data_IF_721510192224
#
_entry.id   IF_721510192224
#
_cell.length_a   1.000
_cell.length_b   1.000
_cell.length_c   1.000
_cell.angle_alpha   90.00
_cell.angle_beta   90.00
_cell.angle_gamma   90.00
#
_symmetry.space_group_name_H-M   'P 1'
#
loop_
_entity.id
_entity.type
_entity.pdbx_description
1 polymer ?
#
# COMPACT_ATOMS: atom_id res chain seq x y z
N UNK A 1 -14.06 14.37 20.86
CA UNK A 1 -14.12 14.16 19.37
C UNK A 1 -15.28 13.69 18.79
N UNK A 2 -15.99 14.32 17.61
CA UNK A 2 -16.82 13.34 17.28
C UNK A 2 -16.63 12.09 15.96
N UNK A 3 -17.42 11.01 15.95
CA UNK A 3 -17.61 9.54 15.67
C UNK A 3 -17.04 10.28 14.00
N UNK A 4 -17.44 11.11 13.52
CA UNK A 4 -17.60 11.51 12.35
C UNK A 4 -15.87 12.35 11.96
N UNK A 5 -15.43 12.70 13.09
CA UNK A 5 -13.99 12.93 12.90
C UNK A 5 -12.76 12.23 13.09
N UNK A 6 -13.26 10.97 13.52
CA UNK A 6 -12.33 10.06 13.46
C UNK A 6 -12.22 9.72 12.73
N UNK A 7 -13.42 9.03 11.47
CA UNK A 7 -13.67 8.34 10.67
C UNK A 7 -13.08 9.37 9.33
N UNK A 8 -13.27 10.62 9.53
CA UNK A 8 -12.13 11.22 8.53
C UNK A 8 -11.10 11.15 8.81
N UNK A 9 -10.27 11.10 10.19
CA UNK A 9 -9.13 11.16 10.29
C UNK A 9 -8.43 10.06 9.72
N UNK A 10 -9.02 8.82 9.76
CA UNK A 10 -8.31 7.65 9.46
C UNK A 10 -8.46 7.37 7.78
N UNK A 11 -9.17 7.91 7.04
CA UNK A 11 -9.44 7.91 5.87
C UNK A 11 -8.55 8.45 4.99
N UNK A 12 -7.86 9.93 5.57
CA UNK A 12 -6.59 11.17 5.63
C UNK A 12 -5.53 10.38 5.78
N UNK A 13 -5.59 9.28 6.87
CA UNK A 13 -4.22 9.00 7.31
C UNK A 13 -4.23 7.43 5.91
N UNK A 14 -4.82 6.69 5.93
CA UNK A 14 -4.98 5.62 4.56
C UNK A 14 -4.21 6.31 2.64
N UNK A 15 -5.09 7.82 2.99
CA UNK A 15 -4.76 8.55 2.08
C UNK A 15 -2.72 9.22 1.84
N UNK A 16 -3.23 9.42 2.83
CA UNK A 16 -1.57 9.66 3.42
C UNK A 16 -0.36 8.84 3.36
N UNK A 17 -0.97 8.26 3.97
CA UNK A 17 -0.05 6.35 3.75
C UNK A 17 0.49 6.26 2.02
N UNK A 18 -0.87 6.30 1.46
CA UNK A 18 -1.10 5.97 -0.04
C UNK A 18 0.09 7.06 -1.40
N UNK A 19 0.19 8.05 -0.63
CA UNK A 19 0.95 9.41 -0.76
C UNK A 19 2.72 9.08 -0.58
N UNK A 20 2.58 9.04 0.65
CA UNK A 20 3.77 8.65 1.45
C UNK A 20 4.93 7.49 0.51
N UNK A 21 4.04 6.10 0.88
CA UNK A 21 4.74 5.42 -0.57
C UNK A 21 5.01 5.59 -1.62
N UNK A 22 4.20 6.36 -2.38
CA UNK A 22 4.65 6.59 -4.12
C UNK A 22 5.47 7.25 -3.96
N UNK A 23 5.87 8.49 -3.35
CA UNK A 23 6.86 9.30 -2.91
C UNK A 23 8.32 8.85 -3.00
N UNK A 24 7.95 7.53 -1.77
CA UNK A 24 9.00 6.84 -1.02
C UNK A 24 9.87 6.20 -2.39
N UNK A 25 9.10 5.59 -3.09
CA UNK A 25 9.44 4.26 -3.59
C UNK A 25 9.97 5.20 -5.31
N UNK A 26 9.43 6.35 -5.60
CA UNK A 26 9.59 7.47 -6.95
C UNK A 26 10.93 8.00 -6.09
N UNK A 27 11.17 8.37 -4.90
CA UNK A 27 12.44 8.71 -4.94
C UNK A 27 14.01 7.72 -4.71
N UNK A 28 13.38 6.74 -4.23
CA UNK A 28 14.55 5.68 -4.17
C UNK A 28 14.18 4.97 -5.38
N UNK A 29 13.63 5.33 -6.66
CA UNK A 29 13.95 4.61 -8.03
C UNK A 29 14.75 5.84 -8.66
N UNK A 30 14.57 7.06 -8.54
CA UNK A 30 15.54 8.16 -9.21
C UNK A 30 16.66 8.35 -8.58
N UNK A 31 17.29 7.48 -7.21
CA UNK A 31 17.95 8.51 -6.27
C UNK A 31 18.81 7.38 -6.17
N UNK A 32 18.25 5.88 -7.32
CA UNK A 32 19.21 4.34 -6.97
C UNK A 32 19.38 3.97 -5.65
N UNK A 33 18.75 4.00 -5.01
CA UNK A 33 18.68 4.38 -3.38
C UNK A 33 19.09 2.46 -3.54
N UNK A 34 20.08 2.32 -1.88
CA UNK A 34 20.50 1.32 -1.38
C UNK A 34 19.51 0.34 -1.32
N UNK A 35 19.60 -1.07 -1.39
CA UNK A 35 18.54 -2.01 -1.12
C UNK A 35 18.07 -2.34 0.44
N UNK A 36 19.33 -1.90 1.06
CA UNK A 36 18.88 -2.38 2.56
C UNK A 36 18.30 -0.59 3.09
N UNK A 37 18.38 0.31 2.62
CA UNK A 37 17.96 1.22 2.98
C UNK A 37 16.42 1.00 2.50
N UNK A 38 16.31 0.72 1.53
CA UNK A 38 14.70 0.10 0.76
C UNK A 38 14.00 -0.72 1.39
N UNK A 39 14.89 -2.23 1.60
CA UNK A 39 14.24 -2.81 3.07
C UNK A 39 13.77 -2.11 3.96
N UNK A 40 14.34 -1.73 4.86
CA UNK A 40 14.07 -0.48 5.76
C UNK A 40 12.45 0.08 5.64
N UNK A 41 12.89 0.77 4.63
CA UNK A 41 11.20 1.52 4.49
C UNK A 41 10.28 1.29 4.21
N UNK A 42 10.43 -0.36 3.14
CA UNK A 42 9.24 -1.05 3.06
C UNK A 42 8.79 -1.67 3.93
N UNK A 43 9.57 -2.13 5.05
CA UNK A 43 9.35 -2.22 6.65
C UNK A 43 8.13 -1.55 7.06
N UNK A 44 9.07 -0.59 7.35
CA UNK A 44 8.48 0.73 7.86
C UNK A 44 6.89 0.94 7.29
N UNK A 45 6.95 0.86 6.21
CA UNK A 45 5.55 1.39 5.49
C UNK A 45 4.59 -0.10 5.53
N UNK A 46 4.94 -1.31 5.58
CA UNK A 46 4.35 -2.12 5.64
C UNK A 46 3.54 -2.23 6.87
N UNK A 47 4.44 -1.78 8.65
CA UNK A 47 4.26 -1.25 9.65
C UNK A 47 2.84 -0.39 9.62
N UNK A 48 3.41 0.66 8.91
CA UNK A 48 1.96 1.72 9.11
C UNK A 48 0.83 1.27 8.21
N UNK A 49 1.47 0.54 7.20
CA UNK A 49 0.29 -0.25 6.65
C UNK A 49 -0.72 -0.63 7.81
N UNK A 50 -0.41 -1.52 8.30
CA UNK A 50 -0.80 -2.31 9.51
C UNK A 50 -1.92 -1.68 10.73
N UNK A 51 -0.67 -0.44 10.93
CA UNK A 51 -1.44 0.24 12.29
C UNK A 51 -2.76 1.35 11.46
N UNK A 52 -2.75 1.43 10.51
CA UNK A 52 -3.33 2.18 9.94
C UNK A 52 -4.84 1.31 9.46
N UNK A 53 -5.14 0.16 9.21
CA UNK A 53 -6.10 -0.68 8.86
C UNK A 53 -6.10 -1.31 9.63
N UNK A 54 -5.06 -1.75 10.94
CA UNK A 54 -6.13 -1.81 12.49
C UNK A 54 -7.08 -1.26 12.83
N UNK A 55 -6.63 0.24 12.80
CA UNK A 55 -7.08 1.32 14.05
C UNK A 55 -8.15 2.06 13.47
N UNK A 56 -8.04 2.23 11.76
CA UNK A 56 -9.47 2.95 10.77
C UNK A 56 -10.24 1.86 10.73
N UNK A 57 -10.15 1.12 10.17
CA UNK A 57 -11.13 0.20 9.28
C UNK A 57 -12.24 -0.95 10.17
N UNK A 58 -13.45 0.23 10.21
CA UNK A 58 -14.31 -0.30 11.13
C UNK A 58 -15.04 -1.75 10.91
N UNK A 59 -15.86 -2.36 11.39
CA UNK A 59 -16.39 -3.84 11.05
C UNK A 59 -17.28 -4.06 9.93
N UNK A 60 -18.07 -2.98 9.90
CA UNK A 60 -19.02 -2.17 8.81
C UNK A 60 -18.46 -1.83 7.49
N UNK A 61 -17.34 -1.70 7.61
CA UNK A 61 -16.45 -1.32 5.95
C UNK A 61 -15.48 -1.77 5.49
N UNK A 62 -15.77 -3.50 6.48
CA UNK A 62 -14.54 -4.34 6.10
C UNK A 62 -14.67 -4.92 4.87
N UNK A 63 -15.60 -5.21 4.53
CA UNK A 63 -15.44 -6.30 3.23
C UNK A 63 -15.44 -5.00 1.97
N UNK A 64 -16.00 -4.25 1.68
CA UNK A 64 -15.77 -2.76 0.64
C UNK A 64 -14.54 -2.67 0.86
N UNK A 65 -13.89 -2.75 2.21
CA UNK A 65 -12.39 -2.03 1.90
C UNK A 65 -10.92 -3.11 1.37
N UNK A 66 -11.52 -4.47 2.11
CA UNK A 66 -11.00 -5.42 1.28
C UNK A 66 -11.13 -5.63 -0.28
N UNK A 67 -12.03 -5.40 -0.86
CA UNK A 67 -12.19 -5.32 -2.06
C UNK A 67 -11.47 -4.47 -3.03
N UNK A 68 -11.94 -3.20 -2.36
CA UNK A 68 -10.80 -2.13 -2.70
C UNK A 68 -9.41 -2.36 -2.77
N UNK A 69 -8.73 -2.61 -1.66
CA UNK A 69 -7.22 -3.07 -1.35
C UNK A 69 -7.00 -4.34 -2.61
N UNK A 70 -7.59 -5.26 -2.48
CA UNK A 70 -7.05 -6.28 -3.90
C UNK A 70 -7.62 -5.73 -5.32
N UNK A 71 -8.15 -4.72 -5.69
CA UNK A 71 -7.89 -3.76 -6.59
C UNK A 71 -6.77 -2.96 -6.76
N UNK A 72 -6.60 -2.49 -5.64
CA UNK A 72 -5.73 -1.18 -5.88
C UNK A 72 -3.90 -2.44 -5.72
N UNK A 73 -4.43 -3.35 -4.87
CA UNK A 73 -2.79 -4.06 -5.00
C UNK A 73 -2.38 -4.75 -6.31
N UNK A 74 -3.66 -5.23 -7.21
CA UNK A 74 -3.58 -5.87 -8.62
C UNK A 74 -3.26 -5.04 -9.59
N UNK A 75 -3.34 -3.61 -9.39
CA UNK A 75 -3.56 -1.93 -10.18
C UNK A 75 -1.62 -2.17 -9.95
N UNK A 76 -1.42 -2.29 -8.56
CA UNK A 76 0.35 -1.74 -8.42
C UNK A 76 0.91 -2.91 -8.60
N UNK A 77 1.10 -4.18 -9.01
CA UNK A 77 1.73 -5.08 -9.62
C UNK A 77 1.54 -5.04 -10.82
N UNK A 78 0.46 -4.56 -11.97
CA UNK A 78 0.61 -4.48 -12.99
C UNK A 78 1.33 -3.21 -13.65
N UNK A 79 1.10 -2.01 -12.46
CA UNK A 79 2.25 -0.62 -12.78
C UNK A 79 3.74 -1.09 -12.69
N UNK A 80 3.44 -1.78 -11.19
CA UNK A 80 5.30 -2.06 -11.25
C UNK A 80 5.98 -2.95 -11.97
N UNK A 81 4.78 -4.06 -13.52
CA UNK A 81 5.55 -4.78 -14.39
C UNK A 81 5.77 -3.98 -15.49
N UNK A 82 4.91 -3.07 -15.61
CA UNK A 82 5.13 -1.69 -16.53
C UNK A 82 6.59 -0.60 -16.62
N UNK A 83 7.03 -0.74 -15.23
CA UNK A 83 7.66 -0.03 -14.76
C UNK A 83 9.03 -1.14 -15.23
N UNK A 84 9.00 -2.21 -15.10
CA UNK A 84 10.02 -3.64 -15.30
C UNK A 84 10.50 -3.40 -16.84
N UNK A 85 9.46 -3.16 -17.71
CA UNK A 85 9.23 -3.49 -19.10
C UNK A 85 9.98 -1.90 -19.38
N UNK A 86 9.69 -0.40 -18.80
CA UNK A 86 10.15 0.31 -19.11
C UNK A 86 11.87 0.14 -19.09
N UNK A 87 12.45 -0.10 -18.41
CA UNK A 87 13.43 -0.22 -17.54
C UNK A 87 14.30 -0.88 -18.85
N UNK A 88 14.10 -1.81 -19.74
CA UNK A 88 14.70 -2.28 -20.97
C UNK A 88 14.86 -1.67 -22.18
N UNK A 89 14.52 -0.01 -22.15
CA UNK A 89 14.65 0.86 -22.65
C UNK A 89 15.79 1.91 -22.41
N UNK A 90 16.63 1.77 -23.26
CA UNK A 90 17.77 3.17 -22.56
C UNK A 90 17.49 4.28 -22.27
N UNK A 91 16.47 4.56 -22.74
CA UNK A 91 15.64 6.32 -23.13
C UNK A 91 14.80 6.06 -21.57
N UNK A 92 14.52 5.26 -20.97
CA UNK A 92 13.24 5.30 -20.14
C UNK A 92 13.69 4.60 -18.59
N UNK A 93 14.81 4.05 -18.46
CA UNK A 93 15.37 2.93 -17.45
C UNK A 93 15.42 4.00 -16.19
N UNK A 94 15.36 5.26 -16.08
CA UNK A 94 15.36 6.23 -14.53
C UNK A 94 14.12 6.16 -14.15
N UNK A 95 12.75 6.36 -15.21
CA UNK A 95 11.68 6.65 -15.22
C UNK A 95 11.31 5.23 -14.68
N UNK A 96 11.31 4.14 -15.39
CA UNK A 96 10.98 2.89 -15.30
C UNK A 96 11.70 2.12 -14.08
N UNK A 97 12.33 2.60 -14.06
CA UNK A 97 12.57 1.83 -11.87
C UNK A 97 11.84 2.99 -10.96
N UNK A 98 11.70 4.27 -11.26
CA UNK A 98 11.29 4.78 -10.12
C UNK A 98 9.66 4.71 -10.18
N UNK A 99 8.98 3.87 -11.62
CA UNK A 99 7.59 3.59 -11.20
C UNK A 99 7.28 1.80 -10.56
N UNK A 100 8.35 1.40 -11.20
CA UNK A 100 8.68 -0.07 -10.96
C UNK A 100 8.23 -0.08 -8.97
N UNK A 101 9.70 0.75 -8.88
CA UNK A 101 9.82 1.25 -7.24
C UNK A 101 8.53 1.84 -6.18
N UNK A 102 8.09 2.55 -7.01
CA UNK A 102 6.42 3.65 -6.65
C UNK A 102 5.31 2.25 -6.22
N UNK A 103 5.19 1.61 -7.19
CA UNK A 103 4.01 0.70 -7.12
C UNK A 103 4.64 -0.28 -6.42
N UNK A 104 5.73 -0.97 -6.18
CA UNK A 104 5.91 -1.90 -5.41
C UNK A 104 5.70 -1.51 -3.66
N UNK A 105 6.43 -0.28 -3.68
CA UNK A 105 6.34 -0.03 -2.05
C UNK A 105 4.80 0.69 -2.00
N UNK A 106 4.01 1.15 -2.62
CA UNK A 106 2.46 1.14 -2.37
C UNK A 106 1.70 0.00 -2.14
N UNK A 107 2.42 -1.27 -2.94
CA UNK A 107 1.62 -2.41 -3.05
C UNK A 107 1.61 -3.37 -1.38
N UNK A 108 2.75 -3.08 -0.51
CA UNK A 108 3.25 -3.27 0.24
C UNK A 108 2.53 -2.43 1.39
N UNK A 109 2.44 -1.53 1.20
CA UNK A 109 1.40 -0.84 2.29
C UNK A 109 0.16 -0.78 2.47
N UNK A 110 -0.33 -1.29 1.37
CA UNK A 110 -1.63 -0.88 0.65
C UNK A 110 -1.97 -2.80 1.71
N UNK A 111 -1.14 -3.88 1.05
CA UNK A 111 -1.18 -5.21 1.88
C UNK A 111 -1.01 -5.35 3.19
N UNK A 112 -0.33 -4.82 3.67
CA UNK A 112 -0.22 -4.19 5.62
C UNK A 112 -1.66 -3.92 5.94
N UNK A 113 -2.52 -2.70 5.09
CA UNK A 113 -3.55 -2.05 5.57
C UNK A 113 -4.69 -3.04 5.83
N UNK A 114 -4.33 -4.25 4.37
CA UNK A 114 -5.96 -5.19 4.20
C UNK A 114 -5.79 -5.91 5.47
N UNK A 115 -4.51 -6.78 5.94
CA UNK A 115 -4.06 -7.75 6.34
C UNK A 115 -4.96 -7.83 8.04
N UNK A 116 -5.30 -6.99 8.70
CA UNK A 116 -5.92 -7.15 9.94
C UNK A 116 -7.58 -7.14 9.68
N UNK A 117 -8.06 -6.53 8.71
CA UNK A 117 -9.22 -6.31 7.97
C UNK A 117 -9.65 -7.59 7.29
N UNK A 118 -8.71 -7.71 6.50
CA UNK A 118 -9.31 -9.30 5.97
C UNK A 118 -8.97 -10.44 7.15
N UNK A 119 -8.47 -10.85 7.93
CA UNK A 119 -8.32 -11.95 8.75
C UNK A 119 -9.49 -11.55 10.02
N UNK A 120 -9.72 -10.93 9.92
CA UNK A 120 -11.31 -10.35 10.95
C UNK A 120 -12.65 -10.90 9.93
N UNK A 121 -12.36 -10.38 8.74
CA UNK A 121 -13.67 -11.22 7.85
C UNK A 121 -13.32 -12.66 7.53
N UNK A 122 -12.02 -13.44 7.95
CA UNK A 122 -12.02 -14.53 7.89
C UNK A 122 -12.74 -14.81 9.07
N UNK A 123 -12.40 -14.60 10.37
CA UNK A 123 -12.48 -15.16 11.19
C UNK A 123 -14.05 -14.73 11.54
N UNK A 124 -14.81 -13.81 11.10
CA UNK A 124 -16.22 -13.98 11.16
C UNK A 124 -16.93 -15.02 10.75
N UNK A 125 -15.94 -15.30 9.19
CA UNK A 125 -16.77 -16.57 8.00
C UNK A 125 -17.31 -18.43 9.03
N UNK A 126 -16.14 -18.08 9.82
CA UNK A 126 -16.12 -19.19 10.47
C UNK A 126 -16.45 -19.03 11.57
N UNK A 127 -17.28 -18.38 12.56
CA UNK A 127 -17.93 -18.17 13.22
C UNK A 127 -19.70 -18.17 12.77
N UNK A 128 -19.93 -17.83 11.51
CA UNK A 128 -21.39 -17.87 11.59
C UNK A 128 -21.56 -19.38 10.78
N UNK A 129 -20.60 -19.97 10.58
CA UNK A 129 -20.77 -21.51 10.29
C UNK A 129 -20.62 -22.46 11.84
#
# INVERSE_FOLDING_TARGET
>A
MSEDTMKKIGAWAFIGGVVLSLLVGIGAGFSNMAADTMGTMAIALAVLGLLVGALNITDKETDSFVIAAIGLNVGAIALANLGKWLVGNPSTVSFGAGITQAFTVFGIFVAGAVLIPALRSVYKLSKDE
#
